data_IF_741784683108
#
_entry.id   IF_741784683108
#
_cell.length_a   1.000
_cell.length_b   1.000
_cell.length_c   1.000
_cell.angle_alpha   90.00
_cell.angle_beta   90.00
_cell.angle_gamma   90.00
#
_symmetry.space_group_name_H-M   'P 1'
#
loop_
_entity.id
_entity.type
_entity.pdbx_description
1 polymer ?
#
# COMPACT_ATOMS: atom_id res chain seq x y z
N UNK A 1 -9.34 4.98 35.68
CA UNK A 1 -10.66 5.20 34.36
C UNK A 1 -9.40 5.02 32.74
N UNK A 2 -9.91 4.12 31.85
CA UNK A 2 -9.10 3.75 30.82
C UNK A 2 -9.62 5.16 30.22
N UNK A 3 -8.16 5.91 29.72
CA UNK A 3 -8.72 7.07 29.11
C UNK A 3 -8.46 7.10 27.47
N UNK A 4 -9.02 8.04 26.34
CA UNK A 4 -9.40 7.78 25.62
C UNK A 4 -7.78 7.53 24.19
N UNK A 5 -6.81 8.13 25.01
CA UNK A 5 -5.64 7.43 24.80
C UNK A 5 -5.02 6.21 24.75
N UNK A 6 -5.80 5.51 25.77
CA UNK A 6 -5.23 3.97 26.69
C UNK A 6 -6.17 3.20 25.12
N UNK A 7 -7.35 3.74 25.21
CA UNK A 7 -8.16 2.99 24.06
C UNK A 7 -7.85 3.03 22.52
N UNK A 8 -7.07 4.12 22.03
CA UNK A 8 -6.77 3.81 20.76
C UNK A 8 -5.58 3.34 20.92
N UNK A 9 -4.77 3.29 21.81
CA UNK A 9 -2.88 2.52 21.84
C UNK A 9 -3.76 1.08 21.83
N UNK A 10 -4.95 0.30 22.69
CA UNK A 10 -5.18 -0.58 22.16
C UNK A 10 -5.67 -1.33 21.08
N UNK A 11 -6.41 -0.29 20.22
CA UNK A 11 -6.84 -0.66 19.06
C UNK A 11 -6.07 -0.91 18.34
N UNK A 12 -5.19 0.17 17.98
CA UNK A 12 -3.61 0.07 17.50
C UNK A 12 -2.73 -1.27 17.44
N UNK A 13 -2.76 -1.45 18.61
CA UNK A 13 -2.01 -2.42 19.24
C UNK A 13 -2.75 -4.10 18.63
N UNK A 14 -3.95 -4.11 18.71
CA UNK A 14 -4.60 -5.52 18.37
C UNK A 14 -4.64 -5.24 16.96
N UNK A 15 -4.67 -3.92 16.03
CA UNK A 15 -4.69 -3.86 14.20
C UNK A 15 -3.45 -4.70 14.60
N UNK A 16 -1.97 -4.31 14.96
CA UNK A 16 -0.74 -4.82 14.51
C UNK A 16 -0.85 -6.18 14.67
N UNK A 17 -1.26 -6.47 15.95
CA UNK A 17 -1.44 -8.12 16.29
C UNK A 17 -2.11 -8.95 15.20
N UNK A 18 -3.10 -8.25 14.78
CA UNK A 18 -3.61 -9.06 13.93
C UNK A 18 -3.03 -9.19 12.74
N UNK A 19 -2.31 -8.14 12.16
CA UNK A 19 -1.55 -8.58 11.08
C UNK A 19 -0.11 -8.81 11.34
N UNK A 20 0.03 -9.35 12.41
CA UNK A 20 1.23 -10.66 13.07
C UNK A 20 2.53 -9.70 12.71
N UNK A 21 2.87 -8.42 13.09
CA UNK A 21 3.87 -7.32 12.86
C UNK A 21 4.10 -7.35 14.24
N UNK A 22 5.24 -7.48 14.42
CA UNK A 22 6.01 -6.71 16.06
C UNK A 22 5.97 -5.36 16.05
N UNK A 23 6.13 -4.64 17.32
CA UNK A 23 6.28 -2.83 17.57
C UNK A 23 7.60 -2.66 16.66
N UNK A 24 8.57 -2.99 16.69
CA UNK A 24 10.06 -2.81 15.86
C UNK A 24 9.78 -2.69 14.26
N UNK A 25 8.71 -3.80 13.53
CA UNK A 25 8.56 -3.64 12.41
C UNK A 25 7.67 -2.11 11.76
N UNK A 26 6.78 -2.27 13.05
CA UNK A 26 5.73 -0.43 13.02
C UNK A 26 6.92 0.83 13.15
N UNK A 27 7.99 0.45 13.94
CA UNK A 27 8.59 1.51 14.50
C UNK A 27 9.25 1.80 13.06
N UNK A 28 10.09 0.89 12.14
CA UNK A 28 11.48 0.83 11.45
C UNK A 28 10.61 1.57 10.25
N UNK A 29 9.32 1.06 9.70
CA UNK A 29 7.93 1.39 8.61
C UNK A 29 8.12 3.13 9.07
N UNK A 30 7.32 4.25 9.85
CA UNK A 30 7.09 5.40 10.57
C UNK A 30 8.45 5.78 10.47
N UNK A 31 9.62 5.15 10.57
CA UNK A 31 10.92 6.22 11.30
C UNK A 31 10.95 6.22 12.86
N UNK A 32 10.83 5.55 13.56
CA UNK A 32 10.78 6.11 14.97
C UNK A 32 11.20 5.11 15.95
N UNK A 33 11.37 5.44 16.99
CA UNK A 33 11.73 4.47 17.90
C UNK A 33 11.00 3.28 18.76
N UNK A 34 10.98 2.32 19.15
CA UNK A 34 10.42 1.24 19.64
C UNK A 34 9.79 1.67 20.56
N UNK A 35 10.25 2.52 21.29
CA UNK A 35 9.95 2.75 22.70
C UNK A 35 8.49 3.72 22.62
N UNK A 36 8.84 4.69 21.18
CA UNK A 36 7.54 5.31 20.99
C UNK A 36 6.21 5.03 20.66
N UNK A 37 6.62 3.89 19.74
CA UNK A 37 5.20 2.83 19.55
C UNK A 37 4.82 2.29 20.59
N UNK A 38 5.76 1.64 21.73
CA UNK A 38 5.05 1.09 23.07
C UNK A 38 4.41 2.35 23.73
N UNK A 39 4.87 3.83 23.42
CA UNK A 39 4.15 4.47 24.12
C UNK A 39 2.88 5.10 23.59
N UNK A 40 2.64 4.89 22.53
CA UNK A 40 1.44 5.06 22.07
C UNK A 40 0.70 4.18 21.55
N UNK A 41 1.02 2.82 22.11
CA UNK A 41 0.10 1.04 22.34
C UNK A 41 -0.39 0.99 23.98
N UNK A 42 0.28 1.92 25.15
CA UNK A 42 -0.02 1.98 26.35
C UNK A 42 -0.62 3.19 26.32
N UNK A 43 -1.27 4.20 25.07
CA UNK A 43 -1.83 5.35 25.26
C UNK A 43 -1.31 6.62 26.00
N UNK A 44 0.39 6.27 26.28
CA UNK A 44 1.16 7.35 26.73
C UNK A 44 1.50 8.79 25.79
N UNK A 45 0.48 9.17 25.56
CA UNK A 45 0.23 10.43 24.66
C UNK A 45 -0.54 11.17 24.98
N UNK A 46 -0.41 12.26 24.56
CA UNK A 46 -1.65 13.55 24.94
C UNK A 46 -2.60 14.37 23.80
N UNK A 47 -1.70 13.85 22.62
CA UNK A 47 -2.20 14.98 21.51
C UNK A 47 -2.07 13.47 20.21
N UNK A 48 -2.74 13.77 19.04
CA UNK A 48 -2.52 13.22 17.89
C UNK A 48 -1.60 13.24 17.13
N UNK A 49 -0.80 13.14 16.53
CA UNK A 49 0.72 12.79 15.78
C UNK A 49 0.38 12.46 14.06
N UNK A 50 1.75 13.06 13.48
CA UNK A 50 1.60 12.52 12.48
C UNK A 50 2.13 10.69 12.74
N UNK A 51 3.02 10.46 13.35
CA UNK A 51 3.50 8.97 13.56
C UNK A 51 2.06 7.87 14.06
N UNK A 52 1.20 8.52 14.64
CA UNK A 52 0.13 8.11 15.25
C UNK A 52 -0.77 7.86 13.95
N UNK A 53 -0.96 8.63 12.70
CA UNK A 53 -1.70 8.60 11.41
C UNK A 53 -0.70 7.58 10.74
N UNK A 54 -0.06 7.59 11.07
CA UNK A 54 1.05 6.57 9.97
C UNK A 54 0.92 5.59 10.75
N UNK A 55 0.29 5.17 11.74
CA UNK A 55 0.80 3.95 12.60
C UNK A 55 -0.99 3.58 12.21
N UNK A 56 -1.87 3.99 12.23
CA UNK A 56 -2.98 4.07 11.77
C UNK A 56 -3.40 3.50 10.34
N UNK A 57 -2.56 4.26 9.44
CA UNK A 57 -2.50 3.96 7.84
C UNK A 57 -1.67 2.35 7.55
N UNK A 58 -0.76 2.21 8.56
CA UNK A 58 -0.21 0.80 8.22
C UNK A 58 -1.17 -0.21 8.77
N UNK A 59 -2.01 0.47 9.69
CA UNK A 59 -2.58 -1.18 10.33
C UNK A 59 -4.37 -0.95 9.28
N UNK A 60 -4.01 -0.31 8.46
CA UNK A 60 -5.26 -0.16 7.04
C UNK A 60 -6.36 0.35 7.90
N UNK A 61 -6.12 1.17 8.70
CA UNK A 61 -7.01 2.20 8.82
C UNK A 61 -7.43 3.40 7.93
N UNK A 62 -8.35 4.08 7.56
CA UNK A 62 -8.49 5.44 6.95
C UNK A 62 -7.95 6.77 8.38
N UNK A 63 -7.79 7.52 7.65
CA UNK A 63 -6.78 9.00 7.86
C UNK A 63 -7.65 9.83 9.31
N UNK A 64 -9.09 9.29 9.50
CA UNK A 64 -9.94 10.14 10.88
C UNK A 64 -10.53 9.28 11.46
N UNK A 65 -10.12 7.33 11.42
CA UNK A 65 -10.00 7.16 12.47
C UNK A 65 -9.52 6.90 13.63
N UNK A 66 -8.55 7.43 14.01
CA UNK A 66 -7.81 8.01 14.96
C UNK A 66 -8.52 8.68 15.71
N UNK A 67 -9.55 9.72 14.56
CA UNK A 67 -10.02 10.66 15.68
C UNK A 67 -11.87 9.85 16.01
N UNK A 68 -11.91 9.29 15.64
CA UNK A 68 -13.18 8.59 15.54
C UNK A 68 -12.99 7.74 16.60
N UNK A 69 -12.19 6.89 17.06
CA UNK A 69 -11.27 6.30 18.66
C UNK A 69 -11.48 6.95 19.81
N UNK A 70 -10.64 7.91 19.44
CA UNK A 70 -11.14 9.38 20.13
C UNK A 70 -12.19 9.74 20.66
N UNK A 71 -13.22 9.90 19.76
CA UNK A 71 -14.48 10.05 19.90
C UNK A 71 -15.83 9.61 20.72
N UNK A 72 -15.20 8.56 20.57
CA UNK A 72 -16.02 7.17 21.07
C UNK A 72 -16.19 5.96 20.62
N UNK A 73 -15.76 5.89 19.21
CA UNK A 73 -16.35 4.98 18.07
C UNK A 73 -15.18 3.65 17.96
N UNK A 74 -15.94 3.16 17.25
CA UNK A 74 -14.78 2.13 16.08
C UNK A 74 -13.87 2.72 14.97
N UNK A 75 -12.86 2.50 15.04
CA UNK A 75 -11.77 2.64 13.33
C UNK A 75 -12.71 2.45 12.42
N UNK A 76 -12.21 2.95 11.33
CA UNK A 76 -13.07 2.46 10.45
C UNK A 76 -11.78 1.90 9.56
N UNK A 77 -11.85 0.78 8.93
CA UNK A 77 -10.91 0.25 7.87
C UNK A 77 -11.36 0.87 6.55
N UNK A 78 -9.94 0.58 6.35
CA UNK A 78 -9.59 1.22 4.59
C UNK A 78 -10.09 0.17 3.80
N UNK A 79 -11.23 0.27 2.81
CA UNK A 79 -11.93 -0.41 2.43
C UNK A 79 -11.37 -1.44 0.91
N UNK A 80 -9.92 -0.49 0.99
CA UNK A 80 -8.45 -0.87 0.74
C UNK A 80 -7.45 -2.16 1.52
N UNK A 81 -8.07 -2.70 2.32
CA UNK A 81 -7.41 -3.51 3.62
C UNK A 81 -6.91 -4.72 2.90
N UNK A 82 -5.62 -5.15 3.74
CA UNK A 82 -4.60 -6.23 3.18
C UNK A 82 -5.30 -7.72 3.54
N UNK A 83 -6.21 -7.37 2.57
CA UNK A 83 -7.47 -8.92 2.04
C UNK A 83 -6.31 -8.90 0.23
N UNK A 84 -5.89 -9.94 0.37
CA UNK A 84 -5.75 -10.76 -0.90
C UNK A 84 -6.98 -11.30 -1.22
N UNK A 85 -8.10 -10.44 -2.06
CA UNK A 85 -8.66 -10.94 -2.20
C UNK A 85 -8.65 -10.46 -3.79
N UNK A 86 -7.76 -11.52 -4.63
CA UNK A 86 -7.86 -11.12 -6.31
C UNK A 86 -9.31 -11.90 -6.87
N UNK A 87 -10.00 -10.63 -7.41
CA UNK A 87 -11.69 -11.21 -7.61
C UNK A 87 -12.16 -10.19 -8.15
N UNK A 88 -12.12 -8.65 -7.67
CA UNK A 88 -13.80 -7.94 -7.90
C UNK A 88 -13.26 -6.14 -8.23
N UNK A 89 -11.68 -6.13 -8.48
CA UNK A 89 -11.00 -5.03 -8.77
C UNK A 89 -10.76 -4.74 -10.50
N UNK A 90 -11.51 -5.59 -11.36
CA UNK A 90 -11.56 -5.47 -12.52
C UNK A 90 -12.45 -5.00 -13.38
N UNK A 91 -12.99 -4.68 -12.65
CA UNK A 91 -14.51 -3.90 -13.37
C UNK A 91 -14.42 -2.56 -13.88
N UNK A 92 -13.90 -1.44 -13.47
CA UNK A 92 -13.46 -0.19 -13.99
C UNK A 92 -12.55 0.54 -14.05
N UNK A 93 -11.57 0.14 -14.85
CA UNK A 93 -10.78 0.53 -15.69
C UNK A 93 -11.28 0.59 -17.06
N UNK A 94 -12.45 1.66 -17.56
CA UNK A 94 -12.98 1.21 -18.85
C UNK A 94 -12.13 1.57 -19.91
N UNK A 95 -11.28 2.38 -19.78
CA UNK A 95 -9.69 2.41 -20.72
C UNK A 95 -9.16 2.14 -21.23
N UNK A 96 -8.50 0.74 -20.36
CA UNK A 96 -7.70 -0.22 -20.33
C UNK A 96 -8.03 -1.73 -21.55
N UNK A 97 -6.84 -1.50 -22.74
CA UNK A 97 -6.93 -2.36 -23.64
C UNK A 97 -7.12 -3.67 -23.18
N UNK A 98 -8.00 -4.72 -23.88
CA UNK A 98 -7.96 -6.05 -23.41
C UNK A 98 -7.04 -7.11 -23.34
N UNK A 99 -5.62 -6.93 -23.77
CA UNK A 99 -4.61 -7.31 -23.79
C UNK A 99 -4.10 -6.74 -21.98
N UNK A 100 -3.84 -5.51 -21.67
CA UNK A 100 -3.54 -5.59 -20.72
C UNK A 100 -4.39 -5.84 -19.12
N UNK A 101 -5.87 -5.78 -19.66
CA UNK A 101 -6.57 -6.45 -18.48
C UNK A 101 -6.26 -7.72 -18.66
N UNK A 102 -5.82 -8.86 -19.51
CA UNK A 102 -5.88 -9.78 -19.31
C UNK A 102 -4.51 -10.18 -18.64
N UNK A 103 -3.82 -9.12 -19.03
CA UNK A 103 -2.15 -9.29 -18.41
C UNK A 103 -2.22 -9.27 -17.14
N UNK A 104 -2.75 -8.49 -16.67
CA UNK A 104 -3.36 -8.10 -15.35
C UNK A 104 -3.76 -8.72 -14.37
N UNK A 105 -4.34 -10.09 -15.07
CA UNK A 105 -5.48 -11.47 -14.18
C UNK A 105 -4.18 -12.57 -14.17
N UNK A 106 -3.14 -12.45 -14.54
CA UNK A 106 -2.39 -13.84 -15.02
C UNK A 106 -1.05 -13.89 -13.86
N UNK A 107 -1.17 -14.85 -13.09
CA UNK A 107 -0.47 -15.21 -12.07
C UNK A 107 -0.21 -14.18 -11.36
N UNK A 108 0.56 -14.72 -9.93
CA UNK A 108 1.26 -13.83 -8.71
C UNK A 108 1.22 -12.33 -9.14
N UNK A 109 0.89 -11.38 -8.69
CA UNK A 109 1.61 -10.15 -8.29
C UNK A 109 2.97 -9.88 -8.14
N UNK A 110 4.05 -9.86 -8.62
CA UNK A 110 5.09 -9.25 -7.65
C UNK A 110 5.47 -7.99 -7.46
N UNK A 111 5.46 -6.94 -8.07
CA UNK A 111 5.33 -5.46 -7.81
C UNK A 111 4.61 -4.90 -8.75
N UNK A 112 4.44 -3.66 -8.04
CA UNK A 112 3.74 -2.44 -8.42
C UNK A 112 4.54 -1.48 -8.53
N UNK A 113 4.87 -0.20 -9.16
CA UNK A 113 5.37 1.04 -8.74
C UNK A 113 4.45 2.50 -9.75
N UNK A 114 4.37 3.08 -9.28
CA UNK A 114 4.21 4.66 -9.92
C UNK A 114 5.16 5.45 -10.42
N UNK A 115 5.60 5.59 -11.52
CA UNK A 115 6.75 6.39 -12.24
C UNK A 115 6.18 7.32 -12.53
N UNK A 116 6.67 8.83 -11.87
CA UNK A 116 6.38 10.09 -12.86
C UNK A 116 7.30 10.57 -14.05
N UNK A 117 6.95 10.38 -15.49
CA UNK A 117 7.96 10.53 -16.89
C UNK A 117 7.57 12.00 -17.25
N UNK A 118 9.00 12.48 -17.49
CA UNK A 118 8.62 13.69 -17.98
C UNK A 118 8.88 13.57 -19.40
N UNK A 119 8.08 14.40 -20.06
CA UNK A 119 7.75 14.07 -21.74
C UNK A 119 8.27 15.89 -22.14
N UNK A 120 8.10 15.78 -23.62
CA UNK A 120 8.27 17.24 -24.13
C UNK A 120 6.37 18.19 -23.86
N UNK A 121 5.65 16.96 -23.70
CA UNK A 121 4.23 17.62 -23.38
C UNK A 121 3.68 18.18 -22.18
N UNK A 122 4.34 17.60 -21.16
CA UNK A 122 4.30 18.05 -19.51
C UNK A 122 4.82 16.34 -19.13
N UNK A 123 4.07 15.90 -17.85
CA UNK A 123 4.32 15.27 -16.83
C UNK A 123 3.13 13.89 -17.27
N UNK A 124 3.49 12.74 -17.62
CA UNK A 124 2.91 11.56 -17.25
C UNK A 124 3.21 10.51 -16.14
N UNK A 125 2.01 9.88 -16.07
CA UNK A 125 1.99 9.13 -14.95
C UNK A 125 1.99 7.68 -15.33
N UNK A 126 3.08 6.84 -15.15
CA UNK A 126 3.35 5.19 -15.98
C UNK A 126 2.90 4.31 -14.93
N UNK A 127 2.69 3.53 -15.02
CA UNK A 127 2.39 2.52 -13.88
C UNK A 127 2.89 1.47 -14.42
N UNK A 128 4.01 0.62 -13.88
CA UNK A 128 4.06 -0.15 -14.10
C UNK A 128 3.91 -1.55 -12.72
N UNK A 129 3.63 -3.04 -13.84
CA UNK A 129 3.26 -3.86 -12.90
C UNK A 129 3.95 -5.25 -13.19
N UNK A 130 4.58 -5.86 -12.30
CA UNK A 130 5.27 -7.25 -12.66
C UNK A 130 4.61 -8.72 -12.07
N UNK A 131 4.22 -9.16 -12.91
CA UNK A 131 3.34 -10.55 -12.71
C UNK A 131 4.77 -11.63 -12.70
N UNK A 132 4.73 -12.51 -12.02
CA UNK A 132 5.23 -13.74 -12.19
C UNK A 132 4.37 -14.87 -13.15
N UNK A 133 5.00 -15.51 -13.25
CA UNK A 133 4.41 -16.99 -14.15
C UNK A 133 3.93 -17.66 -13.79
N UNK A 134 2.55 -18.28 -14.18
CA UNK A 134 1.97 -19.56 -12.97
C UNK A 134 2.50 -20.41 -12.50
N UNK A 135 2.99 -21.02 -11.51
CA UNK A 135 3.51 -22.12 -10.99
C UNK A 135 4.72 -21.64 -10.44
N UNK A 136 5.28 -20.77 -10.80
CA UNK A 136 6.42 -20.35 -10.39
C UNK A 136 6.60 -20.03 -8.59
N UNK A 137 7.61 -21.08 -7.87
CA UNK A 137 8.03 -21.09 -5.98
C UNK A 137 8.34 -19.49 -5.94
N UNK A 138 7.85 -19.41 -4.79
CA UNK A 138 8.54 -17.89 -3.96
C UNK A 138 10.07 -17.66 -4.41
N UNK A 139 10.49 -18.56 -3.93
CA UNK A 139 12.06 -18.20 -4.29
C UNK A 139 12.98 -18.04 -5.88
N UNK A 140 11.76 -18.60 -7.19
CA UNK A 140 12.13 -18.29 -8.46
C UNK A 140 11.25 -16.41 -8.66
N UNK A 141 10.04 -16.45 -7.91
CA UNK A 141 9.94 -15.14 -7.88
C UNK A 141 10.40 -13.99 -7.56
N UNK A 142 11.30 -14.21 -6.22
CA UNK A 142 12.15 -13.31 -5.78
C UNK A 142 13.84 -13.14 -6.09
N UNK A 143 14.25 -14.44 -6.99
CA UNK A 143 14.97 -14.34 -7.76
C UNK A 143 15.24 -13.30 -9.01
N UNK A 144 13.81 -13.47 -9.93
CA UNK A 144 13.39 -12.91 -11.25
C UNK A 144 13.31 -11.07 -10.13
N UNK A 145 12.70 -10.72 -9.19
CA UNK A 145 12.58 -9.11 -8.92
C UNK A 145 13.72 -8.69 -8.88
N UNK A 146 14.93 -9.47 -8.14
CA UNK A 146 16.08 -8.85 -8.34
C UNK A 146 16.81 -8.90 -9.69
N UNK A 147 16.92 -9.90 -11.09
CA UNK A 147 17.13 -9.60 -12.01
C UNK A 147 16.55 -8.27 -12.74
N UNK A 148 15.50 -7.93 -13.00
CA UNK A 148 14.65 -7.22 -13.81
C UNK A 148 14.79 -5.68 -13.77
N UNK A 149 15.37 -5.48 -14.82
CA UNK A 149 15.88 -4.31 -15.25
C UNK A 149 14.59 -3.48 -16.53
N UNK A 150 14.33 -2.72 -16.28
CA UNK A 150 12.74 -2.00 -16.69
C UNK A 150 13.28 -1.39 -18.08
N UNK A 151 13.98 -1.32 -18.90
CA UNK A 151 13.93 0.05 -20.03
C UNK A 151 12.54 0.42 -21.01
N UNK A 152 12.03 1.92 -20.40
CA UNK A 152 11.04 1.91 -21.41
C UNK A 152 11.70 2.97 -22.46
N UNK A 153 11.58 2.48 -23.77
CA UNK A 153 11.95 3.05 -24.78
C UNK A 153 10.45 3.65 -25.21
N UNK A 154 10.77 5.21 -25.59
CA UNK A 154 9.12 5.31 -26.21
C UNK A 154 9.72 5.79 -27.58
N UNK A 155 8.92 4.78 -28.67
CA UNK A 155 9.23 5.17 -29.93
C UNK A 155 8.59 6.16 -30.31
N UNK A 156 9.94 7.40 -31.00
CA UNK A 156 9.54 8.69 -31.78
C UNK A 156 8.73 7.88 -32.88
N UNK A 157 8.24 6.90 -33.51
CA UNK A 157 7.77 6.28 -34.29
C UNK A 157 6.16 6.10 -34.91
N UNK A 158 6.00 6.82 -35.19
CA UNK A 158 4.68 6.06 -36.23
C UNK A 158 3.50 6.79 -35.97
N UNK A 159 3.12 8.18 -36.67
CA UNK A 159 1.97 8.19 -37.70
C UNK A 159 2.46 9.44 -38.80
N UNK A 160 2.99 9.56 -39.73
CA UNK A 160 3.09 10.66 -40.89
C UNK A 160 1.66 10.20 -41.21
N UNK A 161 0.68 10.93 -41.67
CA UNK A 161 -0.42 10.70 -42.50
C UNK A 161 0.19 10.96 -43.63
N UNK A 162 0.06 9.93 -44.65
CA UNK A 162 -0.19 10.25 -46.45
C UNK A 162 -1.29 10.73 -46.87
N UNK A 163 -0.31 11.33 -47.74
CA UNK A 163 -1.09 12.03 -48.74
C UNK A 163 -2.31 13.32 -48.29
#
# INVERSE_FOLDING_TARGET
MATKWTRLGEKLKAARIALGKEQQQIAAEIGIGRVAVGNIEKGRVSKLTPSIRSYAHIVGWTDDSPERVLAGGEPALRSDGPQASVGEALGAAPDLAIDVREALRRGPLLKSQVVEVETPAGKVLATIVLRGQEGMSAEELLASLRAVTVRVSADETGNQPKE
#
